data_IF_758950373089
#
_entry.id   IF_758950373089
#
_cell.length_a   1.000
_cell.length_b   1.000
_cell.length_c   1.000
_cell.angle_alpha   90.00
_cell.angle_beta   90.00
_cell.angle_gamma   90.00
#
_symmetry.space_group_name_H-M   'P 1'
#
loop_
_entity.id
_entity.type
_entity.pdbx_description
1 polymer ?
#
# COMPACT_ATOMS: atom_id res chain seq x y z
N UNK A 1 2.51 -8.72 -33.99
CA UNK A 1 2.38 -7.11 -34.14
C UNK A 1 1.88 -6.83 -32.31
N UNK A 2 0.76 -7.40 -31.96
CA UNK A 2 -0.25 -7.47 -30.88
C UNK A 2 0.62 -7.58 -29.51
N UNK A 3 1.50 -8.37 -29.80
CA UNK A 3 2.17 -9.02 -28.30
C UNK A 3 2.92 -7.76 -27.86
N UNK A 4 3.99 -6.90 -28.64
CA UNK A 4 4.63 -5.89 -28.03
C UNK A 4 3.45 -4.53 -27.51
N UNK A 5 2.66 -4.66 -28.14
CA UNK A 5 1.57 -3.37 -28.08
C UNK A 5 0.60 -3.60 -26.66
N UNK A 6 0.52 -4.72 -26.46
CA UNK A 6 0.01 -4.74 -25.09
C UNK A 6 1.08 -5.28 -23.71
N UNK A 7 2.16 -5.19 -24.06
CA UNK A 7 3.21 -5.16 -22.82
C UNK A 7 3.80 -2.93 -22.63
N UNK A 8 3.48 -2.75 -23.67
CA UNK A 8 3.79 -1.23 -23.93
C UNK A 8 2.27 -0.59 -22.64
N UNK A 9 1.09 -1.38 -23.00
CA UNK A 9 -0.04 -0.66 -22.60
C UNK A 9 0.14 -0.81 -21.28
N UNK A 10 0.49 -2.16 -20.44
CA UNK A 10 0.48 -2.20 -19.31
C UNK A 10 1.92 -1.37 -18.84
N UNK A 11 3.11 -1.28 -19.47
CA UNK A 11 4.01 -1.10 -18.95
C UNK A 11 3.67 0.95 -18.59
N UNK A 12 3.15 1.22 -19.62
CA UNK A 12 2.19 2.80 -19.58
C UNK A 12 1.22 3.42 -18.38
N UNK A 13 0.55 1.91 -18.09
CA UNK A 13 -0.59 1.97 -17.55
C UNK A 13 0.32 1.84 -15.69
N UNK A 14 1.50 1.16 -15.33
CA UNK A 14 2.12 1.07 -14.24
C UNK A 14 2.76 2.44 -14.14
N UNK A 15 3.42 3.19 -14.88
CA UNK A 15 3.93 4.53 -15.13
C UNK A 15 3.46 5.75 -14.83
N UNK A 16 1.80 5.55 -15.17
CA UNK A 16 1.06 6.49 -15.11
C UNK A 16 0.69 6.21 -13.43
N UNK A 17 0.37 5.25 -12.83
CA UNK A 17 0.09 4.92 -11.74
C UNK A 17 0.61 5.54 -10.80
N UNK A 18 2.95 4.91 -10.89
CA UNK A 18 3.59 5.69 -10.16
C UNK A 18 3.45 7.17 -10.06
N UNK A 19 2.97 7.56 -11.52
CA UNK A 19 3.41 9.22 -11.60
C UNK A 19 1.88 10.03 -10.56
N UNK A 20 0.51 9.31 -10.76
CA UNK A 20 -0.43 9.10 -9.95
C UNK A 20 -0.33 9.43 -8.33
N UNK A 21 0.75 8.05 -8.03
CA UNK A 21 1.04 7.69 -6.43
C UNK A 21 2.05 8.90 -5.78
N UNK A 22 2.96 9.96 -6.90
CA UNK A 22 3.94 10.77 -6.09
C UNK A 22 3.06 11.83 -5.31
N UNK A 23 1.60 12.22 -5.64
CA UNK A 23 1.20 12.82 -4.48
C UNK A 23 0.89 12.41 -3.00
N UNK A 24 0.43 10.92 -3.21
CA UNK A 24 0.21 10.23 -2.13
C UNK A 24 1.19 10.15 -1.02
N UNK A 25 2.87 10.04 -1.59
CA UNK A 25 3.42 9.76 -0.69
C UNK A 25 4.00 11.21 -0.20
N UNK A 26 3.66 12.14 -0.66
CA UNK A 26 3.99 13.16 -0.75
C UNK A 26 2.97 13.87 0.45
N UNK A 27 1.92 13.67 0.73
CA UNK A 27 0.51 13.70 1.63
C UNK A 27 1.22 12.96 3.03
N UNK A 28 1.90 11.71 2.28
CA UNK A 28 1.76 10.90 3.78
C UNK A 28 3.30 11.69 4.58
N UNK A 29 3.85 13.06 4.21
CA UNK A 29 4.58 13.33 4.67
C UNK A 29 4.38 14.36 5.77
N UNK A 30 2.77 15.19 5.23
CA UNK A 30 1.97 16.25 6.11
C UNK A 30 2.10 15.56 7.77
N UNK A 31 2.62 14.82 8.23
CA UNK A 31 2.16 14.75 9.68
C UNK A 31 2.46 16.03 10.74
N UNK A 32 1.04 16.88 10.88
CA UNK A 32 1.24 17.87 11.47
C UNK A 32 2.19 18.24 12.60
N UNK A 33 3.04 19.25 12.74
CA UNK A 33 4.14 19.32 13.71
C UNK A 33 3.18 19.65 14.96
N UNK A 34 3.28 18.36 15.55
CA UNK A 34 2.00 18.61 17.07
C UNK A 34 2.90 20.20 18.03
N UNK A 35 2.07 20.80 18.44
CA UNK A 35 2.58 22.23 18.91
C UNK A 35 2.59 21.68 20.49
N UNK A 36 2.56 20.55 21.04
CA UNK A 36 2.81 19.78 22.74
C UNK A 36 3.77 18.86 22.37
N UNK A 37 5.10 19.55 22.45
CA UNK A 37 6.10 18.56 22.78
C UNK A 37 7.36 18.95 22.68
N UNK A 38 7.82 19.79 24.18
CA UNK A 38 8.86 20.29 24.92
C UNK A 38 9.94 20.94 24.07
N UNK A 39 10.26 21.06 23.05
CA UNK A 39 11.36 21.55 22.07
C UNK A 39 12.80 21.08 22.55
N UNK A 40 12.79 19.72 22.96
CA UNK A 40 13.78 19.00 23.80
C UNK A 40 14.31 17.72 22.02
N UNK A 41 15.88 18.01 21.78
CA UNK A 41 16.35 17.53 20.88
C UNK A 41 16.15 15.64 20.54
N UNK A 42 15.36 15.18 21.00
CA UNK A 42 15.85 13.29 21.17
C UNK A 42 14.62 12.94 20.97
N UNK A 43 13.45 12.97 21.71
CA UNK A 43 13.08 11.91 21.89
C UNK A 43 11.23 12.13 21.08
N UNK A 44 11.30 12.80 20.37
CA UNK A 44 10.28 12.57 18.68
C UNK A 44 10.80 12.55 17.32
N UNK A 45 12.05 12.54 17.60
CA UNK A 45 12.77 12.22 16.01
C UNK A 45 12.65 10.53 15.70
N UNK A 46 12.74 10.07 16.87
CA UNK A 46 12.88 8.31 16.53
C UNK A 46 10.89 8.17 15.72
N UNK A 47 10.76 8.16 17.23
CA UNK A 47 8.76 7.87 16.37
C UNK A 47 8.30 8.61 14.79
N UNK A 48 8.59 9.86 14.68
CA UNK A 48 8.62 10.68 13.46
C UNK A 48 9.12 9.96 12.47
N UNK A 49 10.25 9.53 12.38
CA UNK A 49 11.11 8.88 11.20
C UNK A 49 10.32 7.11 11.44
N UNK A 50 10.00 6.35 12.07
CA UNK A 50 9.43 5.06 12.35
C UNK A 50 8.13 5.23 11.54
N UNK A 51 7.43 6.35 11.78
CA UNK A 51 5.71 6.67 11.43
C UNK A 51 5.79 7.55 9.68
N UNK A 52 6.94 7.88 9.39
CA UNK A 52 7.72 8.24 8.07
C UNK A 52 7.31 6.60 7.08
N UNK A 53 8.59 5.79 7.43
CA UNK A 53 8.75 4.72 6.58
C UNK A 53 7.66 3.50 7.06
N UNK A 54 7.39 3.77 7.59
CA UNK A 54 5.81 3.14 7.65
C UNK A 54 4.57 3.06 6.80
N UNK A 55 4.34 4.68 6.61
CA UNK A 55 3.67 5.06 6.20
C UNK A 55 3.64 4.80 3.87
N UNK A 56 5.14 5.06 3.96
CA UNK A 56 5.60 4.59 2.42
C UNK A 56 6.13 3.35 2.13
N UNK A 57 6.23 2.24 2.93
CA UNK A 57 5.92 0.89 3.32
C UNK A 57 4.44 0.78 2.89
N UNK A 58 3.54 1.34 3.30
CA UNK A 58 1.81 0.97 3.24
C UNK A 58 1.49 1.16 2.12
N UNK A 59 1.82 2.71 1.75
CA UNK A 59 1.50 3.14 0.33
C UNK A 59 2.17 2.22 -1.13
N UNK A 60 3.46 1.96 -0.75
CA UNK A 60 3.99 0.43 -1.83
C UNK A 60 3.24 -0.82 -1.71
N UNK A 61 2.86 -1.17 -0.35
CA UNK A 61 2.36 -2.19 -0.10
C UNK A 61 0.96 -2.63 -0.82
N UNK A 62 0.17 -0.94 -0.26
CA UNK A 62 -1.38 -0.79 -1.27
C UNK A 62 -1.11 -0.96 -2.77
N UNK A 63 -0.39 -0.50 -3.38
CA UNK A 63 -0.20 -0.30 -4.60
C UNK A 63 0.29 -1.48 -5.30
N UNK A 64 0.83 -2.48 -4.35
CA UNK A 64 1.74 -3.58 -5.31
C UNK A 64 -0.14 -4.65 -5.22
N UNK A 65 -0.50 -4.13 -3.65
CA UNK A 65 -1.56 -5.43 -3.54
C UNK A 65 -2.41 -5.41 -4.78
N UNK A 66 -2.87 -4.23 -4.79
CA UNK A 66 -3.86 -3.52 -5.82
C UNK A 66 -3.38 -4.59 -6.87
N UNK A 67 -2.62 -4.31 -7.52
CA UNK A 67 -1.62 -4.75 -8.88
C UNK A 67 -2.10 -6.58 -8.81
N UNK A 68 -1.54 -6.89 -8.01
CA UNK A 68 -1.58 -8.57 -7.99
C UNK A 68 -2.68 -8.68 -7.81
N UNK A 69 -4.32 -7.59 -7.48
CA UNK A 69 -5.54 -8.06 -7.41
C UNK A 69 -6.24 -8.15 -9.10
N UNK A 70 -5.16 -7.06 -9.23
CA UNK A 70 -5.71 -7.26 -11.08
C UNK A 70 -5.48 -8.29 -11.60
N UNK A 71 -3.76 -8.45 -11.77
CA UNK A 71 -3.66 -9.49 -12.44
C UNK A 71 -3.93 -10.86 -12.24
N UNK A 72 -4.58 -11.23 -10.87
CA UNK A 72 -5.22 -12.29 -10.78
C UNK A 72 -6.27 -12.50 -11.20
N UNK A 73 -7.39 -11.24 -11.33
CA UNK A 73 -8.83 -11.20 -11.50
C UNK A 73 -9.16 -11.55 -13.22
N UNK A 74 -7.66 -10.90 -13.73
CA UNK A 74 -7.30 -10.71 -15.33
C UNK A 74 -7.24 -12.08 -15.84
N UNK A 75 -6.61 -12.76 -15.08
CA UNK A 75 -6.30 -14.41 -15.31
C UNK A 75 -7.34 -15.37 -14.83
N UNK A 76 -8.37 -15.14 -14.09
CA UNK A 76 -9.56 -15.77 -13.74
C UNK A 76 -10.36 -15.59 -14.70
N UNK A 77 -10.43 -14.61 -15.48
CA UNK A 77 -11.31 -14.06 -16.44
C UNK A 77 -10.64 -15.07 -17.92
N UNK A 78 -9.90 -14.51 -18.09
CA UNK A 78 -9.02 -15.42 -19.17
C UNK A 78 -8.82 -16.73 -19.55
N UNK A 79 -8.98 -17.60 -18.33
CA UNK A 79 -9.08 -19.26 -17.80
C UNK A 79 -9.78 -19.80 -18.60
N UNK A 80 -10.83 -19.22 -19.07
CA UNK A 80 -11.78 -19.56 -20.49
C UNK A 80 -11.82 -21.57 -20.08
N UNK A 81 -11.88 -21.96 -18.78
CA UNK A 81 -12.37 -23.06 -19.53
C UNK A 81 -11.13 -24.06 -18.67
N UNK A 82 -10.52 -23.38 -18.38
CA UNK A 82 -8.69 -24.27 -18.14
C UNK A 82 -8.89 -24.11 -16.42
N UNK A 83 -9.31 -25.35 -15.66
CA UNK A 83 -9.81 -25.96 -14.28
C UNK A 83 -8.46 -25.13 -13.88
N UNK A 84 -7.02 -25.49 -14.39
CA UNK A 84 -5.58 -25.47 -13.99
C UNK A 84 -5.21 -23.73 -13.48
N UNK A 85 -5.77 -23.30 -14.46
CA UNK A 85 -5.49 -22.02 -14.88
C UNK A 85 -6.69 -21.20 -13.84
N UNK A 86 -7.88 -21.69 -13.69
CA UNK A 86 -8.67 -21.11 -12.73
C UNK A 86 -8.25 -21.17 -11.22
N UNK A 87 -7.70 -22.21 -11.24
CA UNK A 87 -7.63 -22.72 -9.65
C UNK A 87 -6.31 -21.95 -9.32
N UNK A 88 -5.23 -21.62 -9.95
CA UNK A 88 -3.92 -21.02 -9.73
C UNK A 88 -4.26 -19.05 -9.78
N UNK A 89 -4.96 -18.93 -10.67
CA UNK A 89 -5.69 -17.55 -10.43
C UNK A 89 -6.51 -17.23 -8.54
N UNK A 90 -7.87 -18.32 -8.34
CA UNK A 90 -8.26 -17.70 -7.35
C UNK A 90 -6.77 -18.08 -6.22
N UNK A 91 -6.29 -19.08 -6.00
CA UNK A 91 -4.90 -18.71 -5.05
C UNK A 91 -4.28 -17.51 -5.32
N UNK A 92 -4.28 -16.65 -6.16
CA UNK A 92 -3.36 -15.30 -6.74
C UNK A 92 -4.47 -14.04 -5.56
N UNK A 93 -5.62 -14.83 -6.64
CA UNK A 93 -6.93 -13.49 -5.94
C UNK A 93 -6.75 -13.56 -4.19
N UNK A 94 -6.68 -14.96 -3.65
CA UNK A 94 -6.73 -14.91 -2.34
C UNK A 94 -5.96 -14.47 -1.85
N UNK A 95 -4.24 -14.96 -1.78
CA UNK A 95 -3.48 -14.42 -1.17
C UNK A 95 -3.13 -12.60 -1.51
N UNK A 96 -3.57 -12.27 -2.17
CA UNK A 96 -3.34 -10.61 -2.87
C UNK A 96 -4.94 -10.42 -1.63
N UNK A 97 -6.11 -10.74 -1.38
CA UNK A 97 -7.08 -10.48 -0.56
C UNK A 97 -6.23 -10.47 1.14
N UNK A 98 -5.45 -11.61 0.74
CA UNK A 98 -4.80 -11.68 2.33
C UNK A 98 -3.73 -10.55 2.59
N UNK A 99 -3.00 -9.57 1.58
CA UNK A 99 -2.40 -8.84 1.81
C UNK A 99 -2.91 -7.66 2.04
N UNK A 100 -4.10 -7.35 1.38
CA UNK A 100 -4.81 -6.04 1.21
C UNK A 100 -5.37 -5.84 2.93
N UNK A 101 -5.63 -7.02 3.35
CA UNK A 101 -6.33 -7.10 4.82
C UNK A 101 -5.11 -6.93 5.76
N UNK A 102 -4.21 -7.26 5.58
CA UNK A 102 -2.99 -7.12 6.55
C UNK A 102 -2.59 -5.51 6.50
N UNK A 103 -2.43 -4.70 5.43
CA UNK A 103 -2.10 -3.50 5.28
C UNK A 103 -3.26 -2.75 5.77
N UNK A 104 -4.60 -2.86 6.46
CA UNK A 104 -6.00 -2.76 6.72
C UNK A 104 -5.36 -2.17 8.14
N UNK A 105 -5.27 -3.94 8.74
CA UNK A 105 -4.61 -3.89 10.23
C UNK A 105 -3.50 -3.12 10.16
N UNK A 106 -2.41 -3.05 9.89
CA UNK A 106 -1.30 -2.13 10.17
C UNK A 106 -1.87 -0.83 10.47
N UNK A 107 -2.77 -0.45 9.35
CA UNK A 107 -2.83 1.05 9.53
C UNK A 107 -3.36 1.27 10.78
N UNK A 108 -4.79 0.30 11.37
CA UNK A 108 -5.19 0.51 12.38
C UNK A 108 -4.48 0.54 13.63
N UNK A 109 -3.50 -0.80 13.41
CA UNK A 109 -2.57 -0.46 14.78
C UNK A 109 -1.57 0.83 14.72
N UNK A 110 -1.31 1.25 13.94
CA UNK A 110 -0.25 2.43 14.25
C UNK A 110 -1.11 3.75 14.45
N UNK A 111 -2.80 3.89 14.26
CA UNK A 111 -3.26 4.64 14.50
C UNK A 111 -3.63 4.81 16.50
N UNK A 112 -3.95 3.53 16.30
CA UNK A 112 -4.82 3.04 17.93
C UNK A 112 -3.11 3.40 18.80
N UNK A 113 -1.85 2.74 18.36
CA UNK A 113 -0.48 3.01 18.80
C UNK A 113 -0.47 4.44 19.39
N UNK A 114 -0.89 5.77 18.38
CA UNK A 114 -0.50 6.86 18.10
C UNK A 114 -1.13 7.66 18.92
N UNK A 115 -2.71 6.88 18.61
CA UNK A 115 -4.09 8.03 19.46
C UNK A 115 -3.83 7.48 21.18
N UNK A 116 -3.18 5.98 21.44
CA UNK A 116 -2.82 5.88 23.15
C UNK A 116 -2.15 6.19 23.55
N UNK A 117 -1.06 6.57 22.83
CA UNK A 117 0.47 7.94 23.15
C UNK A 117 0.50 9.51 23.27
N UNK A 118 -0.75 9.73 22.16
CA UNK A 118 -0.92 11.11 22.26
C UNK A 118 -2.27 11.34 23.54
N UNK A 119 -2.72 10.27 23.73
CA UNK A 119 -3.98 10.19 24.91
C UNK A 119 -3.40 10.21 26.52
N UNK A 120 -2.09 10.19 26.45
CA UNK A 120 -1.35 10.35 28.45
C UNK A 120 -0.87 11.61 28.27
N UNK A 121 -1.42 12.44 27.53
CA UNK A 121 -0.79 13.81 27.51
C UNK A 121 -2.33 14.84 28.02
N UNK A 122 -2.92 14.80 28.80
CA UNK A 122 -3.72 15.47 28.98
C UNK A 122 -3.99 14.95 30.74
#
# INVERSE_FOLDING_TARGET
MSKYIKYAQIASMVLSLVLVVSPFLAGAQYTNPNPAGTGLPGDTRLSEFILKIINIALAIAGLIAVLFLIIGGFRYITAAGNEEAGAQAKKIITNSIIGIVVIILSFVIVRVISSALISQNI
#
